data_IF_698106702458
#
_entry.id   IF_698106702458
#
_cell.length_a   1.000
_cell.length_b   1.000
_cell.length_c   1.000
_cell.angle_alpha   90.00
_cell.angle_beta   90.00
_cell.angle_gamma   90.00
#
_symmetry.space_group_name_H-M   'P 1'
#
loop_
_entity.id
_entity.type
_entity.pdbx_description
1 polymer ?
#
# COMPACT_ATOMS: atom_id res chain seq x y z
N UNK A 1 28.88 36.97 -33.36
CA UNK A 1 28.23 36.59 -31.80
C UNK A 1 26.78 36.78 -31.64
N UNK A 2 25.75 36.33 -33.03
CA UNK A 2 24.41 35.88 -32.66
C UNK A 2 24.23 34.07 -32.33
N UNK A 3 24.40 33.45 -32.69
CA UNK A 3 23.97 31.81 -32.56
C UNK A 3 24.32 31.38 -31.18
N UNK A 4 25.45 32.09 -30.43
CA UNK A 4 25.66 31.39 -28.92
C UNK A 4 24.42 31.85 -28.17
N UNK A 5 23.69 32.54 -28.48
CA UNK A 5 22.20 32.92 -27.44
C UNK A 5 21.24 32.36 -28.03
N UNK A 6 21.12 31.37 -28.70
CA UNK A 6 20.16 30.77 -29.52
C UNK A 6 20.37 29.12 -29.07
N UNK A 7 21.70 28.54 -29.24
CA UNK A 7 22.22 27.58 -28.49
C UNK A 7 21.21 27.51 -26.81
N UNK A 8 21.47 28.03 -26.10
CA UNK A 8 21.29 28.49 -24.42
C UNK A 8 19.74 28.20 -24.24
N UNK A 9 18.70 28.94 -25.69
CA UNK A 9 17.15 28.83 -25.40
C UNK A 9 16.97 27.76 -25.35
N UNK A 10 17.54 26.82 -26.16
CA UNK A 10 16.84 25.11 -26.62
C UNK A 10 17.64 24.84 -25.32
N UNK A 11 18.52 24.79 -24.32
CA UNK A 11 18.88 23.57 -23.64
C UNK A 11 17.54 24.39 -22.35
N UNK A 12 17.13 25.53 -21.94
CA UNK A 12 16.37 25.25 -20.69
C UNK A 12 14.72 24.55 -21.83
N UNK A 13 14.42 24.48 -22.66
CA UNK A 13 13.33 24.03 -22.60
C UNK A 13 13.52 21.96 -22.79
N UNK A 14 14.71 21.45 -22.31
CA UNK A 14 14.66 20.58 -21.86
C UNK A 14 14.94 20.02 -20.50
N UNK A 15 14.68 20.78 -19.34
CA UNK A 15 14.49 20.09 -18.43
C UNK A 15 13.04 20.53 -17.63
N UNK A 16 12.12 20.42 -17.99
CA UNK A 16 10.54 20.71 -17.84
C UNK A 16 10.11 19.26 -17.69
N UNK A 17 10.90 18.01 -18.35
CA UNK A 17 9.75 16.70 -18.72
C UNK A 17 10.61 16.07 -16.80
N UNK A 18 10.74 16.17 -15.79
CA UNK A 18 10.19 15.31 -15.09
C UNK A 18 8.61 15.09 -14.70
N UNK A 19 8.11 14.12 -15.81
CA UNK A 19 7.20 13.23 -15.50
C UNK A 19 7.28 12.34 -14.16
N UNK A 20 7.68 12.50 -13.25
CA UNK A 20 7.06 11.83 -12.09
C UNK A 20 5.75 11.12 -12.26
N UNK A 21 5.69 10.34 -12.49
CA UNK A 21 4.36 8.90 -12.40
C UNK A 21 4.18 9.14 -11.06
N UNK A 22 3.08 9.89 -10.59
CA UNK A 22 2.33 9.56 -9.16
C UNK A 22 1.88 8.18 -9.11
N UNK A 23 2.35 7.64 -7.70
CA UNK A 23 2.45 6.54 -7.96
C UNK A 23 0.83 5.98 -7.80
N UNK A 24 0.30 5.09 -8.43
CA UNK A 24 -1.33 4.45 -8.83
C UNK A 24 -1.63 4.48 -7.08
N UNK A 25 -2.37 5.21 -6.24
CA UNK A 25 -2.87 5.49 -5.39
C UNK A 25 -3.61 5.91 -5.23
N UNK A 26 -4.77 5.00 -4.92
CA UNK A 26 -6.26 5.69 -4.12
C UNK A 26 -5.72 6.56 -3.02
N UNK A 27 -6.32 7.72 -3.79
CA UNK A 27 -6.01 9.00 -3.23
C UNK A 27 -6.08 9.43 -1.82
N UNK A 28 -6.20 8.90 -1.06
CA UNK A 28 -6.38 8.91 -0.05
C UNK A 28 -4.95 8.29 1.28
N UNK A 29 -4.24 9.32 1.91
CA UNK A 29 -3.01 9.22 2.52
C UNK A 29 -3.35 8.05 3.35
N UNK A 30 -1.84 7.15 3.33
CA UNK A 30 -1.91 6.17 4.27
C UNK A 30 -1.15 7.08 5.52
N UNK A 31 -1.57 5.89 6.81
CA UNK A 31 -1.27 6.00 7.86
C UNK A 31 0.26 4.89 7.84
N UNK A 32 1.35 5.41 8.73
CA UNK A 32 2.14 4.27 8.97
C UNK A 32 1.70 3.56 10.56
N UNK A 33 1.64 1.97 10.23
CA UNK A 33 1.69 1.39 11.71
C UNK A 33 2.92 0.80 11.99
N UNK A 34 3.72 0.54 11.13
CA UNK A 34 5.26 -0.09 11.27
C UNK A 34 6.21 0.52 10.69
N UNK A 35 7.67 0.16 10.79
CA UNK A 35 8.41 0.10 9.75
C UNK A 35 8.27 -0.28 8.49
N UNK A 36 7.14 -1.28 7.98
CA UNK A 36 7.39 -2.07 6.98
C UNK A 36 5.98 -2.36 6.47
N UNK A 37 4.86 -1.38 7.24
CA UNK A 37 3.30 -1.49 7.35
C UNK A 37 2.79 -0.28 7.25
N UNK A 38 2.09 -0.01 6.12
CA UNK A 38 1.32 1.34 6.50
C UNK A 38 -0.20 1.09 5.74
N UNK A 39 -1.44 2.01 6.29
CA UNK A 39 -2.58 1.29 6.24
C UNK A 39 -3.40 2.75 6.06
N UNK A 40 -4.49 2.15 5.15
CA UNK A 40 -5.56 3.67 5.15
C UNK A 40 -7.17 2.57 5.43
N UNK A 41 -7.86 3.33 5.88
CA UNK A 41 -9.53 3.32 6.90
C UNK A 41 -10.76 3.67 5.52
N UNK A 42 -11.20 3.37 5.47
CA UNK A 42 -12.46 3.91 4.42
C UNK A 42 -13.58 3.25 5.58
N UNK A 43 -14.27 3.71 6.38
CA UNK A 43 -15.58 3.83 7.30
C UNK A 43 -16.97 3.47 6.71
N UNK A 44 -17.47 2.38 6.91
CA UNK A 44 -18.69 2.51 6.63
C UNK A 44 -19.89 1.94 7.49
N UNK A 45 -21.36 2.13 7.44
CA UNK A 45 -22.23 2.23 8.43
C UNK A 45 -21.66 1.04 9.46
N UNK A 46 -21.42 -0.46 9.22
CA UNK A 46 -21.35 -1.90 9.57
C UNK A 46 -19.82 -1.76 9.94
N UNK A 47 -18.94 -1.19 9.82
CA UNK A 47 -17.34 -1.21 9.95
C UNK A 47 -16.87 -0.68 9.18
N UNK A 48 -15.62 -1.55 8.40
CA UNK A 48 -14.69 -0.47 7.79
C UNK A 48 -14.06 -1.40 6.61
N UNK A 49 -13.41 -0.64 5.75
CA UNK A 49 -12.66 -1.15 4.99
C UNK A 49 -11.47 -0.86 4.93
N UNK A 50 -10.69 -2.00 4.82
CA UNK A 50 -8.92 -1.99 5.77
C UNK A 50 -8.30 -2.39 4.59
N UNK A 51 -7.30 -1.04 4.13
CA UNK A 51 -5.97 -1.36 3.14
C UNK A 51 -4.87 -1.08 4.00
N UNK A 52 -4.07 -2.47 3.75
CA UNK A 52 -3.02 -2.52 4.18
C UNK A 52 -1.91 -2.60 2.81
N UNK A 53 -0.95 -2.11 2.58
CA UNK A 53 0.19 -1.75 2.31
C UNK A 53 1.56 -2.51 3.55
N UNK A 54 1.85 -3.73 2.75
CA UNK A 54 3.30 -4.41 3.68
C UNK A 54 4.58 -4.80 2.50
N UNK A 55 5.63 -3.99 3.16
CA UNK A 55 6.86 -4.32 2.26
C UNK A 55 7.58 -5.34 3.20
N UNK A 56 7.97 -6.66 2.71
CA UNK A 56 8.75 -7.86 3.31
C UNK A 56 10.40 -7.35 3.30
N UNK A 57 10.58 -7.39 4.35
CA UNK A 57 12.17 -7.02 4.81
C UNK A 57 13.02 -8.14 4.03
N UNK A 58 12.59 -9.06 3.91
CA UNK A 58 13.40 -10.34 3.39
C UNK A 58 13.56 -9.91 1.90
N UNK A 59 14.60 -9.98 1.38
CA UNK A 59 14.78 -9.65 0.16
C UNK A 59 13.73 -11.09 -0.84
N UNK A 60 13.87 -12.39 -0.41
CA UNK A 60 13.41 -13.74 -1.00
C UNK A 60 11.97 -14.29 -0.72
N UNK A 61 11.03 -14.03 -0.18
CA UNK A 61 9.57 -14.54 -0.05
C UNK A 61 9.08 -15.51 -0.90
N UNK A 62 8.59 -16.35 -0.99
CA UNK A 62 7.98 -17.63 -1.44
C UNK A 62 6.30 -17.08 -1.93
N UNK A 63 5.45 -16.98 -3.19
CA UNK A 63 4.52 -16.43 -2.93
C UNK A 63 3.71 -16.80 -2.40
N UNK A 64 3.16 -17.94 -1.72
CA UNK A 64 2.20 -18.68 -0.41
C UNK A 64 2.25 -18.47 0.58
N UNK A 65 3.74 -17.98 1.24
CA UNK A 65 4.64 -17.60 2.63
C UNK A 65 4.02 -16.24 2.64
N UNK A 66 4.35 -15.54 1.36
CA UNK A 66 3.70 -13.74 1.32
C UNK A 66 2.27 -13.55 1.53
N UNK A 67 1.59 -14.26 0.91
CA UNK A 67 0.00 -13.97 0.60
C UNK A 67 -0.43 -14.25 2.33
N UNK A 68 0.00 -15.22 2.80
CA UNK A 68 -0.48 -16.27 4.57
C UNK A 68 0.40 -14.56 4.90
N UNK A 69 1.66 -14.30 5.38
CA UNK A 69 1.96 -13.01 6.58
C UNK A 69 1.33 -12.12 6.02
N UNK A 70 0.60 -11.35 4.48
CA UNK A 70 0.42 -10.54 4.28
C UNK A 70 -1.60 -10.34 5.21
N UNK A 71 -1.64 -11.43 4.86
CA UNK A 71 -2.98 -11.39 5.53
C UNK A 71 -3.18 -10.98 7.11
N UNK A 72 -2.13 -11.91 7.26
CA UNK A 72 -1.28 -11.88 9.13
C UNK A 72 -1.59 -10.27 9.43
N UNK A 73 -0.81 -9.44 8.70
CA UNK A 73 -0.66 -8.48 9.01
C UNK A 73 -1.74 -7.81 8.59
N UNK A 74 -2.96 -7.77 7.43
CA UNK A 74 -3.84 -6.96 7.67
C UNK A 74 -4.89 -7.01 8.89
N UNK A 75 -5.03 -8.36 9.16
CA UNK A 75 -5.36 -8.98 10.62
C UNK A 75 -5.57 -8.36 11.61
N UNK A 76 -3.35 -8.10 11.98
CA UNK A 76 -3.19 -7.70 13.23
C UNK A 76 -3.50 -6.42 13.06
N UNK A 77 -3.59 -5.40 11.90
CA UNK A 77 -3.80 -3.85 11.92
C UNK A 77 -5.16 -3.77 12.23
N UNK A 78 -6.05 -4.29 11.19
CA UNK A 78 -7.51 -4.65 11.60
C UNK A 78 -7.60 -4.80 13.59
N UNK A 79 -7.44 -5.38 13.90
CA UNK A 79 -7.87 -5.54 15.18
C UNK A 79 -7.07 -4.48 16.31
N UNK A 80 -5.48 -4.08 15.89
CA UNK A 80 -5.24 -3.12 16.57
C UNK A 80 -5.91 -1.54 16.37
N UNK A 81 -6.64 -1.21 15.38
CA UNK A 81 -7.82 -0.51 15.04
C UNK A 81 -8.81 -0.56 15.84
N UNK A 82 -9.08 -1.94 15.79
CA UNK A 82 -10.38 -2.21 16.61
C UNK A 82 -10.40 -2.02 17.77
N UNK A 83 -9.08 -2.36 18.74
CA UNK A 83 -8.45 -2.02 20.13
C UNK A 83 -8.80 -0.76 20.29
N UNK A 84 -8.40 0.61 19.69
CA UNK A 84 -7.58 1.99 19.90
C UNK A 84 -8.82 2.14 19.63
N UNK A 85 -10.58 1.83 19.17
CA UNK A 85 -11.56 2.21 19.37
C UNK A 85 -12.44 1.47 20.39
N UNK A 86 -11.84 0.64 21.17
CA UNK A 86 -12.54 -0.15 22.05
C UNK A 86 -13.91 -0.34 21.40
N UNK A 87 -14.10 -1.02 20.09
CA UNK A 87 -15.36 -1.70 19.32
C UNK A 87 -14.59 -2.90 19.40
N UNK A 88 -15.37 -4.19 19.35
CA UNK A 88 -14.76 -5.55 19.07
C UNK A 88 -15.57 -5.58 17.49
N UNK A 89 -14.59 -6.69 16.74
CA UNK A 89 -14.93 -7.22 15.41
C UNK A 89 -15.40 -8.44 14.74
N UNK A 90 -15.91 -8.29 14.33
CA UNK A 90 -16.04 -9.94 13.88
C UNK A 90 -15.09 -10.52 13.23
N UNK A 91 -14.73 -11.72 13.17
CA UNK A 91 -13.63 -12.86 12.67
C UNK A 91 -13.31 -12.17 11.22
N UNK A 92 -12.18 -11.92 10.64
CA UNK A 92 -12.07 -11.60 9.13
C UNK A 92 -12.21 -12.92 8.39
N UNK A 93 -12.55 -13.00 7.17
CA UNK A 93 -13.10 -13.90 6.88
C UNK A 93 -11.67 -14.11 5.91
N UNK A 94 -10.37 -14.80 6.08
CA UNK A 94 -9.59 -14.25 5.17
C UNK A 94 -9.48 -14.89 3.77
N UNK A 95 -11.00 -15.54 2.92
CA UNK A 95 -11.22 -15.45 1.33
C UNK A 95 -11.67 -14.10 1.05
N UNK A 96 -12.36 -13.51 1.87
CA UNK A 96 -12.94 -11.73 1.65
C UNK A 96 -11.22 -10.61 1.62
N UNK A 97 -10.12 -11.18 2.00
CA UNK A 97 -9.14 -10.43 1.57
C UNK A 97 -8.85 -10.43 0.27
N UNK A 98 -8.86 -9.53 -0.34
CA UNK A 98 -8.27 -9.51 -1.50
C UNK A 98 -6.52 -8.51 -1.04
N UNK A 99 -5.67 -9.93 -2.14
CA UNK A 99 -4.35 -10.15 -2.34
C UNK A 99 -3.81 -9.41 -3.10
N UNK A 100 -2.77 -8.41 -3.61
CA UNK A 100 -2.30 -7.95 -4.71
C UNK A 100 -0.75 -7.85 -3.91
N UNK A 101 -0.10 -8.67 -5.01
CA UNK A 101 1.38 -9.06 -4.42
C UNK A 101 2.25 -8.26 -5.61
N UNK A 102 3.77 -7.83 -5.38
CA UNK A 102 4.55 -7.12 -6.42
C UNK A 102 5.44 -8.05 -6.24
N UNK A 103 6.33 -7.78 -7.60
CA UNK A 103 7.24 -8.67 -7.64
C UNK A 103 8.41 -8.02 -8.21
N UNK A 104 9.81 -8.75 -7.36
CA UNK A 104 10.67 -7.81 -8.55
C UNK A 104 11.45 -8.58 -10.06
N UNK A 105 12.10 -8.18 -10.71
CA UNK A 105 13.03 -8.45 -11.89
C UNK A 105 13.02 -10.28 -11.45
N UNK A 106 13.60 -10.62 -10.32
CA UNK A 106 13.85 -12.05 -9.94
C UNK A 106 12.55 -12.75 -9.59
N UNK A 107 11.55 -12.36 -9.56
CA UNK A 107 10.25 -13.01 -9.46
C UNK A 107 10.07 -12.97 -8.45
N UNK A 108 10.93 -12.75 -7.36
CA UNK A 108 10.46 -12.88 -5.91
C UNK A 108 9.62 -11.48 -5.52
N UNK A 109 8.70 -11.81 -4.34
CA UNK A 109 7.57 -10.91 -3.91
C UNK A 109 8.03 -9.54 -3.07
N UNK A 110 8.34 -8.79 -3.26
CA UNK A 110 8.45 -7.69 -2.26
C UNK A 110 7.84 -6.65 -1.64
N UNK A 111 6.49 -6.16 -2.17
CA UNK A 111 5.76 -6.04 -1.31
C UNK A 111 4.29 -6.59 -1.37
N UNK A 112 3.36 -6.50 -0.78
CA UNK A 112 1.68 -6.73 -0.68
C UNK A 112 1.08 -5.40 -0.57
N UNK A 113 -0.06 -5.69 -1.26
CA UNK A 113 -1.50 -4.93 -0.75
C UNK A 113 -2.79 -5.73 -0.60
N UNK A 114 -3.13 -5.93 1.05
CA UNK A 114 -3.97 -6.48 1.36
C UNK A 114 -5.08 -5.71 1.98
N UNK A 115 -7.16 -5.71 0.75
CA UNK A 115 -7.79 -5.09 1.56
C UNK A 115 -9.03 -5.91 2.35
N UNK A 116 -9.13 -5.73 3.10
CA UNK A 116 -10.17 -6.46 4.08
C UNK A 116 -11.29 -5.99 4.47
N UNK A 117 -12.66 -6.00 3.98
CA UNK A 117 -13.68 -5.56 4.87
C UNK A 117 -13.80 -5.83 6.34
N UNK A 118 -13.96 -5.26 7.07
CA UNK A 118 -14.01 -5.49 8.81
C UNK A 118 -15.21 -4.94 9.01
N UNK A 119 -15.81 -5.73 9.67
CA UNK A 119 -17.48 -5.97 10.30
C UNK A 119 -17.26 -5.36 11.84
N UNK A 120 -18.11 -4.26 12.34
CA UNK A 120 -18.39 -4.36 14.03
C UNK A 120 -18.96 -5.42 14.65
N UNK A 121 -18.47 -6.00 16.06
CA UNK A 121 -19.38 -7.43 16.05
C UNK A 121 -20.45 -6.74 17.01
N UNK A 122 -21.88 -6.94 16.76
CA UNK A 122 -23.10 -6.38 17.47
C UNK A 122 -23.56 -7.15 18.41
#
# INVERSE_FOLDING_TARGET
MKFLRIAAALACLASAACTTTAPHYSGRQMSTYDMATEYTVEYVPDGFTLRVDYRYLQFTMLPGTAAAECKAVAINVANSLADRRQRQIEPIDEPRIKLNTSRNWFGKVTTCTATAPVVWKH
#
